data_IF_836766656260
#
_entry.id   IF_836766656260
#
_cell.length_a   1.000
_cell.length_b   1.000
_cell.length_c   1.000
_cell.angle_alpha   90.00
_cell.angle_beta   90.00
_cell.angle_gamma   90.00
#
_symmetry.space_group_name_H-M   'P 1'
#
loop_
_entity.id
_entity.type
_entity.pdbx_description
1 polymer ?
#
# COMPACT_ATOMS: atom_id res chain seq x y z
N UNK A 1 -2.18 -23.74 -16.05
CA UNK A 1 -3.23 -23.92 -14.70
C UNK A 1 -3.55 -22.15 -14.52
N UNK A 2 -4.21 -21.61 -14.66
CA UNK A 2 -4.98 -20.30 -14.22
C UNK A 2 -4.55 -19.55 -12.91
N UNK A 3 -3.96 -18.97 -12.64
CA UNK A 3 -3.87 -17.94 -11.10
C UNK A 3 -5.32 -17.83 -10.74
N UNK A 4 -5.48 -18.22 -9.15
CA UNK A 4 -6.66 -17.86 -8.58
C UNK A 4 -6.35 -16.44 -8.51
N UNK A 5 -7.78 -15.60 -8.08
CA UNK A 5 -7.37 -14.42 -7.48
C UNK A 5 -6.75 -14.35 -6.41
N UNK A 6 -6.71 -14.86 -5.27
CA UNK A 6 -6.33 -14.72 -3.89
C UNK A 6 -4.80 -14.93 -4.13
N UNK A 7 -3.96 -16.35 -4.54
CA UNK A 7 -2.72 -16.43 -5.05
C UNK A 7 -2.29 -15.31 -5.65
N UNK A 8 -3.29 -14.70 -6.77
CA UNK A 8 -2.63 -12.93 -6.92
C UNK A 8 -2.29 -12.09 -5.96
N UNK A 9 -3.36 -12.10 -4.78
CA UNK A 9 -3.10 -10.54 -4.09
C UNK A 9 -1.95 -11.23 -3.18
N UNK A 10 -1.74 -13.02 -2.90
CA UNK A 10 -0.84 -13.12 -2.05
C UNK A 10 0.64 -12.93 -3.04
N UNK A 11 0.83 -13.37 -3.77
CA UNK A 11 2.21 -12.96 -4.64
C UNK A 11 2.45 -11.40 -4.97
N UNK A 12 1.38 -10.92 -5.18
CA UNK A 12 1.72 -9.01 -5.36
C UNK A 12 1.87 -8.61 -3.88
N UNK A 13 1.47 -8.80 -2.94
CA UNK A 13 1.69 -8.62 -1.48
C UNK A 13 3.22 -8.51 -1.70
N UNK A 14 3.66 -10.28 -1.52
CA UNK A 14 5.30 -10.37 -1.58
C UNK A 14 5.99 -9.47 -2.41
N UNK A 15 5.31 -9.89 -3.51
CA UNK A 15 6.42 -8.39 -4.14
C UNK A 15 6.31 -7.18 -4.35
N UNK A 16 5.42 -6.60 -3.55
CA UNK A 16 5.70 -4.98 -3.00
C UNK A 16 6.92 -5.05 -1.98
N UNK A 17 6.54 -5.77 -0.77
CA UNK A 17 7.23 -6.25 0.46
C UNK A 17 8.93 -6.45 0.07
N UNK A 18 8.93 -7.40 -1.12
CA UNK A 18 10.60 -7.22 -1.31
C UNK A 18 10.85 -6.39 -2.24
N UNK A 19 9.94 -5.48 -2.97
CA UNK A 19 10.10 -4.26 -3.61
C UNK A 19 11.18 -3.41 -2.61
N UNK A 20 10.26 -2.98 -1.39
CA UNK A 20 10.83 -2.00 -0.44
C UNK A 20 11.30 -2.05 0.05
N UNK A 21 12.03 -3.58 0.54
CA UNK A 21 13.23 -4.25 1.11
C UNK A 21 14.22 -3.89 0.20
N UNK A 22 14.17 -3.73 -1.26
CA UNK A 22 15.56 -2.84 -2.07
C UNK A 22 15.36 -1.76 -2.41
N UNK A 23 14.45 -1.23 -2.11
CA UNK A 23 13.60 0.58 -2.19
C UNK A 23 13.09 1.10 -1.42
N UNK A 24 13.39 1.52 -0.07
CA UNK A 24 12.75 2.25 0.97
C UNK A 24 12.14 3.28 0.20
N UNK A 25 12.24 3.86 -0.89
CA UNK A 25 11.42 5.08 -1.25
C UNK A 25 10.17 4.82 -2.57
N UNK A 26 9.85 3.76 -2.64
CA UNK A 26 8.84 2.87 -3.22
C UNK A 26 7.16 4.54 -2.90
N UNK A 27 7.29 4.89 -3.75
CA UNK A 27 5.93 6.05 -3.74
C UNK A 27 4.75 5.55 -3.89
N UNK A 28 3.99 5.73 -3.13
CA UNK A 28 2.78 5.50 -2.97
C UNK A 28 1.50 6.59 -2.87
N UNK A 29 1.73 7.77 -3.46
CA UNK A 29 0.58 8.62 -3.91
C UNK A 29 2.12 10.01 -4.82
N UNK A 30 0.67 10.57 -5.84
CA UNK A 30 1.43 10.87 -6.50
C UNK A 30 0.44 12.66 -7.24
N UNK A 31 1.11 13.10 -7.49
CA UNK A 31 0.04 14.58 -7.79
C UNK A 31 -0.86 14.30 -9.54
N UNK A 32 -0.14 13.86 -10.07
CA UNK A 32 -0.80 13.43 -11.77
C UNK A 32 -0.64 11.97 -12.18
N UNK A 33 -1.45 11.73 -12.73
CA UNK A 33 -0.57 10.26 -13.71
C UNK A 33 0.20 10.83 -14.68
N UNK A 34 0.83 11.73 -15.42
CA UNK A 34 1.74 11.55 -16.12
C UNK A 34 3.32 11.50 -15.46
N UNK A 35 3.40 11.77 -14.23
CA UNK A 35 4.42 11.13 -13.26
C UNK A 35 4.23 9.85 -12.45
N UNK A 36 3.69 9.07 -13.18
CA UNK A 36 3.36 7.15 -12.16
C UNK A 36 4.16 6.40 -13.16
N UNK A 37 4.67 6.70 -14.21
CA UNK A 37 5.64 5.70 -14.64
C UNK A 37 7.26 5.93 -13.99
N UNK A 38 7.51 6.96 -14.11
CA UNK A 38 8.94 7.46 -12.99
C UNK A 38 8.90 7.06 -11.70
N UNK A 39 7.84 7.24 -11.03
CA UNK A 39 7.83 7.26 -9.27
C UNK A 39 7.03 6.06 -9.07
N UNK A 40 6.76 4.83 -10.20
CA UNK A 40 6.46 3.79 -10.21
C UNK A 40 7.60 3.05 -10.42
N UNK A 41 8.81 3.26 -10.97
CA UNK A 41 9.68 2.19 -11.17
C UNK A 41 11.22 3.17 -11.58
N UNK A 42 11.36 3.26 -10.07
CA UNK A 42 12.21 4.13 -9.80
C UNK A 42 13.90 3.49 -10.24
N UNK A 43 13.74 1.88 -10.58
CA UNK A 43 15.27 1.10 -11.12
C UNK A 43 15.52 1.50 -12.09
N UNK A 44 14.69 1.53 -13.40
CA UNK A 44 14.82 2.33 -14.85
C UNK A 44 14.20 3.99 -14.67
N UNK A 45 13.69 4.56 -13.92
CA UNK A 45 13.10 5.37 -14.04
C UNK A 45 11.71 5.51 -14.97
N UNK A 46 11.20 4.47 -15.28
CA UNK A 46 10.09 3.96 -15.84
C UNK A 46 10.32 3.58 -17.57
N UNK A 47 11.12 3.56 -17.82
CA UNK A 47 11.68 2.80 -19.62
C UNK A 47 10.87 1.70 -19.35
N UNK A 48 10.00 1.79 -21.00
CA UNK A 48 8.78 0.96 -21.29
C UNK A 48 7.87 1.21 -20.55
N UNK A 49 7.64 1.60 -19.63
CA UNK A 49 6.37 1.76 -18.87
C UNK A 49 5.09 2.84 -19.18
N UNK A 50 4.34 2.51 -19.78
CA UNK A 50 2.66 2.66 -19.71
C UNK A 50 1.84 2.79 -18.71
N UNK A 51 0.97 4.44 -19.39
CA UNK A 51 -0.28 4.85 -18.07
C UNK A 51 -1.27 4.02 -18.80
N UNK A 52 -2.39 3.25 -18.55
CA UNK A 52 -3.61 3.20 -19.31
C UNK A 52 -4.85 2.86 -17.94
N UNK A 53 -6.19 2.85 -18.25
CA UNK A 53 -7.29 2.51 -18.42
C UNK A 53 -7.45 1.56 -17.05
N UNK A 54 -7.98 1.49 -16.22
CA UNK A 54 -8.67 -0.35 -15.27
C UNK A 54 -9.49 -0.44 -16.44
N UNK A 55 -9.12 -1.30 -17.14
CA UNK A 55 -10.19 -1.70 -17.89
C UNK A 55 -11.35 -1.01 -18.82
N UNK A 56 -12.38 -1.23 -18.79
CA UNK A 56 -13.58 -0.11 -19.69
C UNK A 56 -13.57 1.17 -18.70
N UNK A 57 -12.56 1.64 -18.02
CA UNK A 57 -13.35 2.63 -16.95
C UNK A 57 -12.31 3.78 -17.41
N UNK A 58 -13.01 4.72 -16.94
CA UNK A 58 -11.95 6.06 -17.52
C UNK A 58 -11.53 6.55 -16.19
N UNK A 59 -10.12 6.91 -17.18
CA UNK A 59 -8.49 7.37 -16.63
C UNK A 59 -8.75 8.62 -15.71
N UNK A 60 -9.92 9.04 -15.81
CA UNK A 60 -9.86 10.21 -14.52
C UNK A 60 -10.11 9.91 -12.98
N UNK A 61 -10.43 8.55 -12.64
CA UNK A 61 -10.37 7.91 -11.49
C UNK A 61 -9.44 7.54 -11.14
N UNK A 62 -9.33 6.64 -11.97
CA UNK A 62 -7.93 4.92 -11.70
C UNK A 62 -7.63 4.72 -12.85
N UNK A 63 -5.86 4.31 -12.85
CA UNK A 63 -5.05 4.46 -13.48
C UNK A 63 -4.18 3.12 -13.21
N UNK A 64 -3.94 2.75 -14.73
CA UNK A 64 -2.75 1.31 -14.10
C UNK A 64 -1.75 1.83 -14.65
N UNK A 65 -0.48 1.48 -13.78
CA UNK A 65 0.64 1.72 -14.56
C UNK A 65 1.88 0.56 -15.11
N UNK A 66 1.94 0.30 -16.07
CA UNK A 66 2.44 -1.31 -16.19
C UNK A 66 3.32 -1.34 -17.32
N UNK A 67 4.71 -2.21 -16.83
CA UNK A 67 5.67 -2.36 -17.98
C UNK A 67 5.93 -3.91 -18.16
N UNK A 68 6.74 -4.52 -19.34
CA UNK A 68 6.50 -5.17 -20.07
C UNK A 68 7.53 -6.17 -18.72
N UNK A 69 7.68 -8.05 -18.54
CA UNK A 69 7.78 -8.93 -17.10
C UNK A 69 6.71 -9.57 -16.92
N UNK A 70 6.98 -9.44 -15.71
CA UNK A 70 6.14 -10.13 -14.43
C UNK A 70 5.72 -9.16 -13.43
N UNK A 71 3.88 -9.46 -13.62
CA UNK A 71 3.08 -8.33 -13.48
C UNK A 71 2.89 -8.38 -12.20
N UNK A 72 3.52 -9.02 -11.28
CA UNK A 72 3.30 -8.21 -9.68
C UNK A 72 4.22 -7.66 -9.43
N UNK A 73 5.65 -7.17 -10.01
CA UNK A 73 6.36 -6.65 -10.23
C UNK A 73 6.39 -5.17 -10.85
N UNK A 74 5.70 -5.74 -12.29
CA UNK A 74 5.90 -4.75 -13.13
C UNK A 74 4.33 -3.60 -13.22
N UNK A 75 3.33 -4.22 -12.17
CA UNK A 75 2.20 -3.59 -12.79
C UNK A 75 1.39 -3.06 -11.45
N UNK A 76 0.39 -2.02 -11.29
CA UNK A 76 0.00 -1.53 -10.22
C UNK A 76 -0.90 -0.32 -10.42
N UNK A 77 -1.99 -0.62 -9.77
CA UNK A 77 -3.26 0.41 -10.20
C UNK A 77 -3.36 1.61 -8.54
N UNK A 78 -3.82 2.41 -9.34
CA UNK A 78 -3.94 3.69 -8.60
C UNK A 78 -4.91 4.44 -9.00
N UNK A 79 -5.65 4.74 -7.89
CA UNK A 79 -6.80 5.75 -8.05
C UNK A 79 -6.59 7.10 -7.29
N UNK A 80 -7.65 8.16 -7.72
CA UNK A 80 -7.80 9.54 -7.29
C UNK A 80 -7.97 9.50 -5.60
N UNK A 81 -7.20 10.23 -5.07
CA UNK A 81 -7.54 10.24 -3.72
C UNK A 81 -9.17 10.50 -3.01
N UNK A 82 -9.86 11.77 -4.06
CA UNK A 82 -11.27 11.18 -3.51
C UNK A 82 -12.56 10.52 -3.78
N UNK A 83 -11.65 9.20 -4.86
CA UNK A 83 -12.12 7.81 -5.06
C UNK A 83 -13.08 6.93 -4.16
N UNK A 84 -14.04 6.08 -4.29
CA UNK A 84 -14.32 5.39 -3.18
C UNK A 84 -14.78 3.63 -3.63
N UNK A 85 -14.35 3.66 -4.89
CA UNK A 85 -15.23 2.45 -5.82
C UNK A 85 -13.75 1.77 -5.89
N UNK A 86 -12.64 1.10 -4.49
CA UNK A 86 -11.57 0.98 -4.79
C UNK A 86 -11.61 -0.90 -5.16
N UNK A 87 -12.26 -1.34 -4.52
CA UNK A 87 -12.55 -3.09 -4.72
C UNK A 87 -12.94 -3.25 -5.92
N UNK A 88 -13.88 -2.48 -6.69
CA UNK A 88 -13.89 -2.22 -7.97
C UNK A 88 -13.05 -1.80 -9.02
N UNK A 89 -12.20 -1.00 -8.83
CA UNK A 89 -10.97 -0.69 -9.62
C UNK A 89 -9.91 -1.70 -9.01
N UNK A 90 -9.48 -2.15 -8.37
CA UNK A 90 -8.72 -3.69 -8.19
C UNK A 90 -9.13 -4.78 -8.70
N UNK A 91 -10.93 -5.22 -8.87
CA UNK A 91 -11.02 -6.35 -9.71
C UNK A 91 -11.04 -6.02 -10.81
N UNK A 92 -11.13 -4.56 -11.41
CA UNK A 92 -10.99 -4.51 -13.02
C UNK A 92 -9.00 -4.50 -13.10
N UNK A 93 -8.46 -4.34 -11.89
CA UNK A 93 -7.08 -3.96 -12.37
C UNK A 93 -6.79 -5.70 -12.83
N UNK A 94 -6.91 -7.02 -11.16
CA UNK A 94 -6.58 -7.74 -11.96
C UNK A 94 -7.53 -9.01 -13.03
N UNK A 95 -8.69 -8.72 -13.36
CA UNK A 95 -8.72 -8.98 -14.96
C UNK A 95 -7.89 -8.17 -16.15
N UNK A 96 -7.81 -6.92 -15.87
CA UNK A 96 -7.03 -6.52 -16.95
C UNK A 96 -5.66 -7.01 -17.18
N UNK A 97 -5.06 -6.87 -15.89
CA UNK A 97 -3.26 -7.11 -16.24
C UNK A 97 -3.31 -9.00 -15.90
N UNK A 98 -3.93 -9.53 -15.50
CA UNK A 98 -3.55 -10.77 -15.24
C UNK A 98 -4.53 -11.87 -16.48
N UNK A 99 -5.70 -11.57 -16.55
CA UNK A 99 -6.49 -11.73 -17.95
C UNK A 99 -7.42 -12.84 -16.57
N UNK A 100 -7.92 -12.67 -15.74
CA UNK A 100 -9.12 -13.08 -14.43
C UNK A 100 -10.26 -12.58 -15.04
N UNK A 101 -11.12 -13.35 -14.74
CA UNK A 101 -12.03 -13.33 -14.11
C UNK A 101 -12.56 -13.19 -12.77
N UNK A 102 -11.90 -12.34 -12.26
CA UNK A 102 -12.30 -11.66 -10.64
C UNK A 102 -13.18 -11.07 -10.34
N UNK A 103 -14.23 -11.78 -9.29
CA UNK A 103 -15.48 -11.13 -8.74
C UNK A 103 -15.23 -10.46 -7.12
N UNK A 104 -16.39 -9.99 -6.61
CA UNK A 104 -16.48 -9.48 -5.22
C UNK A 104 -15.88 -10.65 -3.87
N UNK A 105 -16.38 -11.75 -4.86
CA UNK A 105 -16.25 -13.19 -3.62
C UNK A 105 -15.12 -13.49 -3.51
N UNK A 106 -14.15 -13.68 -4.81
CA UNK A 106 -12.70 -13.40 -4.66
C UNK A 106 -12.09 -12.75 -4.37
N UNK A 107 -12.36 -11.69 -3.49
CA UNK A 107 -11.87 -10.83 -2.35
C UNK A 107 -12.53 -10.95 -1.26
N UNK A 108 -13.14 -12.10 -0.80
CA UNK A 108 -13.53 -12.07 0.31
C UNK A 108 -12.18 -12.26 1.00
N UNK A 109 -12.74 -11.66 2.53
CA UNK A 109 -11.27 -12.03 3.53
C UNK A 109 -10.14 -10.81 3.45
N UNK A 110 -10.44 -9.62 2.38
CA UNK A 110 -9.80 -8.73 1.71
C UNK A 110 -9.92 -7.38 1.69
N UNK A 111 -9.96 -6.58 2.50
CA UNK A 111 -9.84 -5.06 2.10
C UNK A 111 -8.83 -4.44 0.87
N UNK A 112 -9.51 -3.34 0.20
CA UNK A 112 -8.52 -2.74 -0.66
C UNK A 112 -8.26 -1.51 0.15
N UNK A 113 -7.59 -0.93 0.45
CA UNK A 113 -7.33 0.00 0.78
C UNK A 113 -6.14 1.22 0.18
N UNK A 114 -5.88 1.85 0.38
CA UNK A 114 -4.67 2.94 0.27
C UNK A 114 -3.54 2.89 0.81
N UNK A 115 -2.46 2.68 0.06
CA UNK A 115 -0.99 2.50 0.59
C UNK A 115 -0.95 3.36 1.03
N UNK A 116 -1.63 4.50 1.34
CA UNK A 116 -0.92 5.55 1.82
C UNK A 116 -2.68 6.46 3.06
N UNK A 117 -2.41 6.83 4.31
CA UNK A 117 -3.57 7.17 4.76
C UNK A 117 -3.88 8.77 3.95
N UNK A 118 -5.06 8.65 3.47
CA UNK A 118 -6.13 9.31 2.54
C UNK A 118 -5.78 10.84 3.45
N UNK A 119 -6.00 10.87 4.75
CA UNK A 119 -5.94 11.85 5.25
C UNK A 119 -4.30 12.53 5.64
N UNK A 120 -3.37 12.08 5.10
CA UNK A 120 -2.40 12.90 4.60
C UNK A 120 -1.71 13.28 3.17
N UNK A 121 -3.74 13.29 2.44
CA UNK A 121 -3.09 13.77 1.15
C UNK A 121 -3.95 14.93 0.90
N UNK A 122 -3.34 16.50 0.90
CA UNK A 122 -3.72 17.39 1.16
C UNK A 122 -4.92 17.92 -0.10
N UNK A 123 -6.00 18.32 0.39
CA UNK A 123 -7.06 18.74 -1.09
C UNK A 123 -7.81 17.19 -1.84
N UNK A 124 -7.41 16.31 -1.30
CA UNK A 124 -8.14 15.32 -2.40
C UNK A 124 -7.70 15.41 -3.63
N UNK A 125 -6.72 16.12 -4.00
CA UNK A 125 -5.63 16.34 -5.20
C UNK A 125 -4.50 14.88 -5.37
N UNK A 126 -4.55 14.38 -6.50
CA UNK A 126 -3.57 13.40 -6.76
C UNK A 126 -4.11 11.60 -6.53
N UNK A 127 -3.05 10.93 -7.10
CA UNK A 127 -3.22 9.52 -7.04
C UNK A 127 -2.50 8.61 -5.54
N UNK A 128 -3.31 7.49 -5.45
CA UNK A 128 -2.81 6.91 -4.66
C UNK A 128 -2.78 5.25 -4.79
N UNK A 129 -1.49 4.61 -4.55
CA UNK A 129 -2.07 3.45 -4.62
C UNK A 129 -2.48 2.65 -3.89
N UNK A 130 -3.42 1.44 -4.63
CA UNK A 130 -4.49 0.78 -4.04
C UNK A 130 -3.75 -0.85 -3.77
N UNK A 131 -3.96 -1.31 -2.67
CA UNK A 131 -3.75 -2.82 -3.05
C UNK A 131 -4.74 -3.37 -2.24
N UNK A 132 -4.98 -5.48 -2.57
CA UNK A 132 -5.59 -5.78 -1.31
C UNK A 132 -4.76 -6.17 0.04
N UNK A 133 -5.32 -5.92 0.56
CA UNK A 133 -4.92 -6.48 2.33
C UNK A 133 -5.65 -7.37 2.71
N UNK A 134 -5.49 -8.49 4.28
CA UNK A 134 -6.30 -9.22 4.73
C UNK A 134 -7.20 -8.32 6.21
N UNK A 135 -8.14 -8.40 5.58
CA UNK A 135 -9.57 -7.30 6.27
C UNK A 135 -9.37 -7.44 7.92
N UNK A 136 -9.02 -8.52 8.36
CA UNK A 136 -8.87 -8.85 9.59
C UNK A 136 -7.16 -7.89 10.16
N UNK A 137 -6.57 -8.08 9.46
CA UNK A 137 -5.41 -7.32 9.66
C UNK A 137 -5.58 -6.08 9.33
N UNK A 138 -6.14 -5.16 8.69
CA UNK A 138 -6.44 -3.49 8.24
C UNK A 138 -7.57 -3.61 9.03
N UNK A 139 -8.26 -4.33 9.51
CA UNK A 139 -8.94 -3.12 10.83
C UNK A 139 -8.42 -3.14 12.32
N UNK A 140 -7.65 -4.45 12.37
CA UNK A 140 -7.05 -4.21 13.54
C UNK A 140 -5.78 -3.06 14.07
N UNK A 141 -5.00 -2.85 12.38
CA UNK A 141 -4.38 -1.16 12.56
C UNK A 141 -5.19 -0.72 12.54
N UNK A 142 -6.37 -0.46 11.90
CA UNK A 142 -7.17 0.71 11.92
C UNK A 142 -7.86 1.06 13.17
N UNK A 143 -8.48 0.04 14.15
CA UNK A 143 -8.45 0.66 15.74
C UNK A 143 -7.50 0.98 16.26
N UNK A 144 -6.19 1.05 15.69
CA UNK A 144 -5.01 1.15 16.68
C UNK A 144 -4.86 2.79 16.29
N UNK A 145 -5.08 3.57 15.24
CA UNK A 145 -5.13 5.16 14.67
C UNK A 145 -6.18 5.40 14.52
N UNK A 146 -7.28 5.17 15.04
CA UNK A 146 -8.92 5.52 14.63
C UNK A 146 -8.71 6.70 15.48
N UNK A 147 -8.45 7.09 16.96
CA UNK A 147 -7.97 8.36 17.40
C UNK A 147 -6.85 9.37 17.25
N UNK A 148 -6.06 8.69 16.26
CA UNK A 148 -5.00 9.58 15.98
C UNK A 148 -5.84 9.99 14.85
N UNK A 149 -6.14 9.51 13.84
CA UNK A 149 -6.43 10.13 12.44
C UNK A 149 -7.52 11.27 12.53
N UNK A 150 -8.77 11.48 13.79
CA UNK A 150 -9.42 12.43 14.34
C UNK A 150 -8.22 13.70 14.97
N UNK A 151 -7.03 13.46 15.37
CA UNK A 151 -6.55 14.60 15.76
C UNK A 151 -5.94 15.30 14.22
N UNK A 152 -6.01 17.00 14.55
CA UNK A 152 -5.68 18.08 13.62
C UNK A 152 -4.19 17.67 12.89
N UNK A 153 -3.19 17.36 14.63
CA UNK A 153 -1.43 17.43 14.45
C UNK A 153 -1.07 15.96 13.46
N UNK A 154 -1.73 15.05 13.31
CA UNK A 154 -1.67 14.00 12.36
C UNK A 154 -1.90 14.33 10.90
N UNK A 155 -2.59 15.37 10.74
CA UNK A 155 -2.62 15.46 9.02
C UNK A 155 -1.36 16.26 9.09
N UNK A 156 -0.26 16.95 10.44
CA UNK A 156 0.32 17.84 10.08
C UNK A 156 1.58 17.47 9.52
N UNK A 157 2.07 16.42 9.24
CA UNK A 157 2.72 15.00 8.48
C UNK A 157 3.18 15.49 6.92
N UNK A 158 2.10 16.22 6.62
CA UNK A 158 1.83 16.48 5.07
C UNK A 158 2.97 17.08 4.18
N UNK A 159 4.13 17.19 5.20
CA UNK A 159 5.73 17.99 4.88
C UNK A 159 6.48 17.16 4.39
N UNK A 160 6.05 16.05 4.33
CA UNK A 160 7.00 15.15 3.80
C UNK A 160 6.56 14.64 2.67
N UNK A 161 7.47 15.37 1.63
CA UNK A 161 8.48 15.70 0.24
C UNK A 161 8.10 14.28 -0.90
N UNK A 162 8.11 12.79 -0.09
CA UNK A 162 7.71 12.24 -0.44
C UNK A 162 7.11 10.77 -0.04
N UNK A 163 5.85 10.83 -0.04
CA UNK A 163 4.77 9.71 0.58
C UNK A 163 5.24 8.03 -0.31
N UNK A 164 6.45 7.41 0.75
CA UNK A 164 6.93 6.37 0.53
C UNK A 164 5.61 5.33 1.20
N UNK A 165 5.98 4.20 1.29
CA UNK A 165 5.82 2.87 2.30
C UNK A 165 5.85 3.26 3.62
N UNK A 166 5.62 2.75 4.57
CA UNK A 166 5.77 2.84 5.79
C UNK A 166 5.81 1.33 6.25
N UNK A 167 6.35 1.15 7.50
CA UNK A 167 6.53 0.02 8.50
C UNK A 167 4.93 -0.65 8.92
N UNK A 168 4.23 0.20 9.03
CA UNK A 168 3.16 -0.12 9.41
C UNK A 168 1.81 -0.70 8.01
N UNK A 169 2.44 -0.03 6.79
CA UNK A 169 1.57 -0.66 5.63
C UNK A 169 2.67 -1.63 5.06
N UNK A 170 4.04 -2.11 5.35
CA UNK A 170 4.61 -3.41 5.09
C UNK A 170 4.11 -4.78 6.14
N UNK A 171 3.64 -3.90 6.88
CA UNK A 171 2.96 -4.68 8.61
C UNK A 171 1.85 -5.12 8.06
N UNK A 172 0.91 -4.89 7.55
CA UNK A 172 -0.36 -5.05 6.50
C UNK A 172 -0.23 -5.69 5.64
N UNK A 173 0.58 -5.69 4.59
CA UNK A 173 1.45 -6.39 2.88
C UNK A 173 1.56 -7.55 3.66
N UNK A 174 2.63 -7.97 4.59
CA UNK A 174 2.99 -9.35 5.24
C UNK A 174 2.11 -9.60 5.83
N UNK A 175 1.16 -9.33 6.16
CA UNK A 175 -0.33 -10.05 6.90
C UNK A 175 0.41 -10.21 8.54
N UNK A 176 0.96 -9.29 8.85
CA UNK A 176 0.90 -9.15 10.60
C UNK A 176 0.52 -7.92 10.82
N UNK A 177 0.02 -8.52 12.26
CA UNK A 177 -1.00 -7.67 13.26
C UNK A 177 -0.05 -6.86 14.06
N UNK A 178 -0.93 -5.62 14.43
CA UNK A 178 0.17 -4.78 15.02
C UNK A 178 0.23 -5.39 16.74
N UNK A 179 1.57 -4.70 17.05
CA UNK A 179 1.51 -4.63 18.97
C UNK A 179 0.84 -4.04 19.25
N UNK A 180 -0.14 -3.95 20.76
CA UNK A 180 -0.93 -3.51 21.45
C UNK A 180 -0.74 -1.90 21.86
N UNK A 181 0.40 -1.50 21.19
CA UNK A 181 0.64 0.05 21.60
C UNK A 181 2.01 0.14 21.35
N UNK A 182 2.76 1.85 22.02
CA UNK A 182 4.08 2.33 21.76
C UNK A 182 4.81 1.13 23.04
N UNK A 183 4.16 0.89 24.48
CA UNK A 183 4.96 0.22 25.05
C UNK A 183 5.17 -1.53 25.05
N UNK A 184 4.40 -2.36 23.83
CA UNK A 184 4.52 -3.09 23.75
C UNK A 184 5.58 -3.95 23.16
N UNK A 185 6.89 -3.70 24.04
CA UNK A 185 8.19 -3.98 23.33
C UNK A 185 8.19 -5.43 22.88
N UNK A 186 7.57 -6.14 23.49
CA UNK A 186 7.35 -7.62 23.06
C UNK A 186 7.03 -8.18 21.57
N UNK A 187 5.55 -7.17 21.26
CA UNK A 187 4.59 -7.40 20.19
C UNK A 187 5.79 -6.42 19.08
N UNK A 188 6.22 -4.82 19.14
CA UNK A 188 7.56 -4.60 18.78
C UNK A 188 8.45 -5.31 18.07
N UNK A 189 9.37 -6.10 18.85
CA UNK A 189 10.33 -6.90 18.93
C UNK A 189 10.23 -8.01 18.03
N UNK A 190 8.93 -8.87 18.11
CA UNK A 190 8.08 -9.69 17.47
C UNK A 190 8.17 -9.61 15.91
N UNK A 191 7.80 -8.58 15.28
CA UNK A 191 7.18 -7.70 14.26
C UNK A 191 8.50 -6.99 13.97
N UNK A 192 9.82 -6.65 14.72
CA UNK A 192 11.01 -6.41 14.16
C UNK A 192 11.51 -7.36 13.26
N UNK A 193 11.95 -8.63 14.27
CA UNK A 193 12.66 -10.01 13.82
C UNK A 193 11.85 -10.76 12.72
N UNK A 194 10.60 -10.74 12.83
CA UNK A 194 10.14 -10.89 11.41
C UNK A 194 10.26 -9.71 9.98
N UNK A 195 10.62 -9.17 10.07
CA UNK A 195 10.91 -8.19 9.06
C UNK A 195 12.83 -8.23 9.19
N UNK A 196 13.48 -8.34 9.78
CA UNK A 196 14.59 -9.22 9.80
C UNK A 196 14.93 -11.02 9.12
N UNK A 197 13.71 -11.73 9.10
CA UNK A 197 13.31 -12.70 8.42
C UNK A 197 13.46 -12.29 7.21
N UNK A 198 12.65 -11.27 6.35
CA UNK A 198 12.74 -10.52 5.19
C UNK A 198 13.84 -9.91 4.51
N UNK A 199 14.68 -9.80 5.46
CA UNK A 199 16.03 -9.49 5.05
C UNK A 199 15.87 -7.95 5.15
N UNK A 200 15.99 -6.89 6.36
CA UNK A 200 15.47 -5.86 6.50
C UNK A 200 15.86 -5.27 7.33
N UNK A 201 16.30 -4.41 8.26
CA UNK A 201 17.23 -4.01 9.44
C UNK A 201 16.35 -4.17 10.74
N UNK A 202 16.72 -4.76 11.44
CA UNK A 202 16.03 -4.86 12.80
C UNK A 202 15.55 -3.60 13.43
N UNK A 203 16.53 -2.86 13.99
CA UNK A 203 16.93 -1.80 14.55
C UNK A 203 15.83 -0.69 13.51
N UNK A 204 16.24 -0.80 12.40
CA UNK A 204 15.49 0.56 11.82
C UNK A 204 13.52 0.27 11.58
N UNK A 205 13.68 -1.09 11.92
CA UNK A 205 12.18 -1.53 11.95
C UNK A 205 11.38 -1.45 13.33
N UNK A 206 12.35 -1.02 14.23
CA UNK A 206 11.75 -1.13 15.91
C UNK A 206 11.89 0.26 15.74
N UNK A 207 12.62 1.08 15.65
CA UNK A 207 12.67 2.15 15.42
C UNK A 207 11.36 2.96 14.83
N UNK A 208 11.25 2.63 13.41
CA UNK A 208 10.01 3.11 12.84
C UNK A 208 8.85 2.57 13.14
N UNK A 209 8.62 1.79 13.85
CA UNK A 209 7.51 1.08 14.61
C UNK A 209 7.15 1.70 16.01
N UNK A 210 8.29 1.73 16.44
CA UNK A 210 7.95 2.73 18.10
C UNK A 210 7.46 4.07 17.92
N UNK A 211 8.39 4.69 16.79
CA UNK A 211 7.88 6.13 16.47
C UNK A 211 6.69 6.72 16.05
N UNK A 212 6.06 5.34 14.96
CA UNK A 212 4.66 5.73 14.59
C UNK A 212 3.56 5.20 15.64
N UNK A 213 3.96 4.26 16.61
CA UNK A 213 3.24 3.80 17.55
C UNK A 213 2.91 5.20 18.08
N UNK A 214 4.16 5.89 19.11
CA UNK A 214 4.37 6.68 20.18
C UNK A 214 3.46 7.80 19.61
N UNK A 215 3.58 8.28 18.23
CA UNK A 215 3.07 9.21 17.08
C UNK A 215 1.50 8.75 17.68
N UNK A 216 1.16 7.55 16.86
CA UNK A 216 -0.46 7.71 17.49
C UNK A 216 -1.22 7.62 18.39
N UNK A 217 -0.35 7.04 20.06
CA UNK A 217 -0.79 7.25 21.13
C UNK A 217 -0.63 8.66 21.78
N UNK A 218 0.42 9.64 21.33
CA UNK A 218 0.38 10.30 22.30
C UNK A 218 -0.33 11.75 21.79
N UNK A 219 -1.42 11.70 20.65
CA UNK A 219 -2.56 12.09 20.53
C UNK A 219 -3.61 11.63 20.51
N UNK A 220 -4.07 10.23 21.40
CA UNK A 220 -5.17 9.98 22.14
C UNK A 220 -5.18 11.13 23.22
#
# INVERSE_FOLDING_TARGET
>A
MALTPTLIIERRRAALVAEWKQNPLIVVQVESPAVLPVLTFLDDRGQGAGVGAVGRRNQTNTVIVSRAGDPDRNASVWVKASYTGYRTAYIGFLNHVYGTQATTADLAGYDVDHLLNRARSPGGAGYIRIEAVNSAVNQAWGRLFEKAASNPAFFANQHRLRRTLSWTICAKLANRLPPNGPNDVGGINQLAAYFQTLGMDANEAREGLTSMLSFAYGMR
#
